data_IF_980717704227
#
_entry.id   IF_980717704227
#
_cell.length_a   1.000
_cell.length_b   1.000
_cell.length_c   1.000
_cell.angle_alpha   90.00
_cell.angle_beta   90.00
_cell.angle_gamma   90.00
#
_symmetry.space_group_name_H-M   'P 1'
#
loop_
_entity.id
_entity.type
_entity.pdbx_description
1 polymer ?
#
# COMPACT_ATOMS: atom_id res chain seq x y z
N UNK A 1 4.38 -17.46 -6.85
CA UNK A 1 3.45 -17.12 -5.48
C UNK A 1 4.69 -16.13 -4.82
N UNK A 2 4.35 -14.77 -5.08
CA UNK A 2 5.25 -13.69 -5.29
C UNK A 2 5.29 -13.04 -3.80
N UNK A 3 3.59 -13.03 -3.28
CA UNK A 3 3.79 -12.81 -1.96
C UNK A 3 4.23 -12.85 -0.84
N UNK A 4 4.16 -14.10 -0.23
CA UNK A 4 4.99 -14.59 0.52
C UNK A 4 6.18 -14.44 0.27
N UNK A 5 7.06 -14.63 -0.85
CA UNK A 5 8.61 -14.37 -1.16
C UNK A 5 9.10 -12.81 -0.77
N UNK A 6 7.94 -11.47 -1.01
CA UNK A 6 8.24 -10.15 -0.52
C UNK A 6 8.17 -10.04 0.95
N UNK A 7 7.43 -10.91 1.36
CA UNK A 7 7.10 -10.51 3.11
C UNK A 7 8.54 -11.30 3.86
N UNK A 8 8.86 -12.48 3.29
CA UNK A 8 9.76 -13.07 3.84
C UNK A 8 11.21 -12.08 3.87
N UNK A 9 11.35 -11.90 2.17
CA UNK A 9 12.09 -10.77 2.04
C UNK A 9 12.45 -9.58 2.75
N UNK A 10 11.67 -8.91 3.22
CA UNK A 10 11.64 -7.87 3.94
C UNK A 10 10.51 -8.37 4.99
N UNK A 11 11.25 -8.54 6.34
CA UNK A 11 10.50 -8.76 7.52
C UNK A 11 9.80 -7.26 8.12
N UNK A 12 10.35 -6.34 7.44
CA UNK A 12 10.28 -4.89 8.43
C UNK A 12 8.67 -5.08 8.20
N UNK A 13 8.42 -5.50 7.22
CA UNK A 13 6.70 -5.55 6.46
C UNK A 13 6.32 -5.96 7.45
N UNK A 14 6.44 -6.85 8.58
CA UNK A 14 5.35 -7.63 8.99
C UNK A 14 4.99 -6.25 10.34
N UNK A 15 5.82 -5.85 10.88
CA UNK A 15 5.65 -4.15 11.57
C UNK A 15 4.69 -3.65 10.46
N UNK A 16 4.82 -3.62 9.28
CA UNK A 16 3.89 -2.78 8.65
C UNK A 16 2.35 -3.22 8.83
N UNK A 17 2.65 -4.42 8.42
CA UNK A 17 1.30 -4.97 8.72
C UNK A 17 0.47 -5.35 10.04
N UNK A 18 1.08 -5.49 11.16
CA UNK A 18 0.35 -5.22 12.75
C UNK A 18 -0.13 -3.92 12.78
N UNK A 19 0.03 -2.73 12.17
CA UNK A 19 -0.72 -1.41 11.69
C UNK A 19 -2.49 -1.88 11.48
N UNK A 20 -2.81 -3.08 10.74
CA UNK A 20 -3.77 -3.25 10.15
C UNK A 20 -4.37 -4.42 11.20
N UNK A 21 -4.18 -4.89 12.14
CA UNK A 21 -4.39 -5.71 13.52
C UNK A 21 -4.45 -4.28 14.83
N UNK A 22 -4.52 -3.21 14.50
CA UNK A 22 -4.27 -1.97 15.63
C UNK A 22 -6.37 -1.89 15.68
N UNK A 23 -6.53 -1.93 16.60
CA UNK A 23 -8.26 -1.44 16.61
C UNK A 23 -8.15 -0.03 16.55
N UNK A 24 -7.35 0.87 17.13
CA UNK A 24 -7.16 2.37 17.01
C UNK A 24 -6.09 2.85 15.82
N UNK A 25 -5.51 2.02 15.02
CA UNK A 25 -4.88 2.96 14.00
C UNK A 25 -5.64 4.03 13.69
N UNK A 26 -5.34 5.13 13.27
CA UNK A 26 -5.03 6.29 12.56
C UNK A 26 -5.14 6.10 10.90
N UNK A 27 -5.83 7.33 10.39
CA UNK A 27 -5.93 7.22 8.92
C UNK A 27 -4.63 7.37 8.69
N UNK A 28 -3.95 8.30 8.82
CA UNK A 28 -2.71 8.60 8.87
C UNK A 28 -1.56 7.32 8.68
N UNK A 29 -1.60 6.59 10.05
CA UNK A 29 -1.16 5.34 10.39
C UNK A 29 -1.19 4.58 9.46
N UNK A 30 -2.51 3.90 8.62
CA UNK A 30 -2.89 3.12 8.23
C UNK A 30 -2.57 3.65 6.82
N UNK A 31 -2.80 4.80 6.06
CA UNK A 31 -2.42 5.09 4.68
C UNK A 31 -1.01 5.27 4.70
N UNK A 32 -0.35 5.50 5.64
CA UNK A 32 1.62 5.39 5.80
C UNK A 32 1.85 4.06 5.61
N UNK A 33 1.37 2.95 6.55
CA UNK A 33 1.40 1.80 6.21
C UNK A 33 1.33 0.77 4.93
N UNK A 34 0.36 1.19 4.03
CA UNK A 34 -0.40 0.93 2.80
C UNK A 34 0.99 1.44 1.47
N UNK A 35 1.35 2.94 1.98
CA UNK A 35 2.28 3.60 1.05
C UNK A 35 3.54 2.48 1.16
N UNK A 36 4.01 2.32 2.71
CA UNK A 36 5.44 1.93 2.57
C UNK A 36 5.38 0.24 2.26
N UNK A 37 4.27 -0.04 2.48
CA UNK A 37 4.26 -1.54 1.86
C UNK A 37 4.51 -1.45 0.45
N UNK A 38 3.36 -1.01 -0.58
CA UNK A 38 3.78 -0.84 -1.99
C UNK A 38 4.99 -0.03 -2.39
N UNK A 39 5.72 0.39 -1.76
CA UNK A 39 7.35 1.05 -2.12
C UNK A 39 7.78 0.05 -2.06
N UNK A 40 8.12 -1.03 -1.44
CA UNK A 40 8.74 -2.12 -0.69
C UNK A 40 8.33 -3.19 -2.21
N UNK A 41 6.93 -3.10 -2.12
CA UNK A 41 6.96 -3.89 -3.93
C UNK A 41 7.25 -3.45 -4.50
N UNK A 42 7.51 -2.65 -5.07
CA UNK A 42 7.90 -1.91 -6.10
C UNK A 42 9.28 -1.84 -6.43
N UNK A 43 9.86 -2.42 -5.27
CA UNK A 43 11.53 -2.26 -4.87
C UNK A 43 12.01 -0.97 -5.02
N UNK A 44 11.46 -0.09 -4.18
CA UNK A 44 11.49 1.14 -3.60
C UNK A 44 12.48 0.89 -2.79
N UNK A 45 13.27 2.34 -2.35
CA UNK A 45 14.13 2.38 -0.97
C UNK A 45 13.69 2.80 -0.08
N UNK A 46 14.32 3.47 1.25
CA UNK A 46 13.92 3.93 2.44
C UNK A 46 13.43 5.22 2.38
N UNK A 47 14.16 6.18 1.17
CA UNK A 47 12.99 7.61 0.73
C UNK A 47 12.23 7.62 -0.71
N UNK A 48 12.26 6.32 -1.11
CA UNK A 48 11.37 6.29 -2.23
C UNK A 48 9.96 6.68 -1.66
N UNK A 49 9.33 7.37 -2.83
CA UNK A 49 7.78 7.68 -2.79
C UNK A 49 7.19 6.91 -3.87
N UNK A 50 5.89 6.79 -4.01
CA UNK A 50 4.78 6.03 -4.98
C UNK A 50 5.22 6.91 -5.99
N UNK A 51 4.84 8.77 -5.75
CA UNK A 51 5.47 9.47 -6.80
C UNK A 51 6.75 9.02 -7.76
N UNK A 52 7.75 9.10 -6.77
CA UNK A 52 9.07 8.54 -7.60
C UNK A 52 9.14 7.54 -8.27
N UNK A 53 8.50 6.62 -7.75
CA UNK A 53 8.32 5.23 -8.49
C UNK A 53 7.94 4.91 -9.46
N UNK A 54 6.95 5.62 -9.80
CA UNK A 54 5.69 5.63 -10.99
C UNK A 54 6.50 6.46 -11.86
N UNK A 55 7.08 7.60 -11.62
CA UNK A 55 7.82 8.70 -12.95
C UNK A 55 8.99 7.63 -13.10
N UNK A 56 9.94 6.63 -12.04
CA UNK A 56 10.93 6.11 -13.00
C UNK A 56 10.45 4.98 -13.55
N UNK A 57 9.61 4.57 -13.49
CA UNK A 57 8.79 3.53 -14.39
C UNK A 57 7.73 3.94 -15.55
N UNK A 58 7.76 4.84 -15.89
CA UNK A 58 6.98 6.10 -16.72
C UNK A 58 8.30 6.15 -17.38
N UNK A 59 9.49 6.58 -17.16
CA UNK A 59 10.37 7.24 -17.65
C UNK A 59 11.12 6.01 -18.54
N UNK A 60 11.46 4.49 -17.54
CA UNK A 60 11.88 3.63 -18.08
C UNK A 60 11.09 3.02 -19.62
N UNK A 61 9.70 3.14 -19.10
CA UNK A 61 8.81 2.75 -20.14
C UNK A 61 8.48 3.45 -21.60
N UNK A 62 8.94 4.09 -21.37
CA UNK A 62 8.74 5.29 -22.14
C UNK A 62 10.26 5.11 -23.16
N UNK A 63 11.18 5.09 -22.53
CA UNK A 63 12.39 4.72 -23.00
C UNK A 63 12.95 3.11 -23.62
N UNK A 64 12.04 2.22 -23.32
CA UNK A 64 12.26 1.03 -23.72
C UNK A 64 10.92 0.37 -25.12
N UNK A 65 11.71 0.22 -26.35
CA UNK A 65 10.40 0.52 -27.23
C UNK A 65 9.68 -1.64 -27.05
N UNK A 66 10.41 -2.87 -26.45
CA UNK A 66 10.23 -3.44 -25.87
C UNK A 66 9.27 -3.55 -24.37
N UNK A 67 8.08 -2.73 -24.29
CA UNK A 67 7.38 -2.67 -23.05
C UNK A 67 7.48 -3.88 -22.35
N UNK A 68 7.97 -4.31 -21.48
CA UNK A 68 7.14 -4.89 -20.23
C UNK A 68 6.58 -4.28 -19.39
N UNK A 69 5.61 -4.73 -19.38
CA UNK A 69 4.13 -4.33 -18.90
C UNK A 69 4.08 -4.17 -17.32
N UNK A 70 4.98 -3.69 -16.38
CA UNK A 70 4.93 -3.65 -15.75
C UNK A 70 4.13 -2.32 -15.27
N UNK A 71 2.73 -2.90 -14.57
CA UNK A 71 1.92 -1.91 -14.20
C UNK A 71 2.58 -0.66 -13.64
N UNK A 72 2.26 0.96 -13.89
CA UNK A 72 2.77 1.85 -12.60
C UNK A 72 2.29 1.35 -11.10
N UNK A 73 3.04 1.89 -10.35
CA UNK A 73 2.51 1.66 -8.81
C UNK A 73 1.40 2.49 -8.63
N UNK A 74 0.25 2.36 -8.13
CA UNK A 74 -0.76 2.85 -7.45
C UNK A 74 -0.32 4.40 -7.50
N UNK A 75 -1.53 5.57 -7.29
CA UNK A 75 -0.89 6.95 -6.34
C UNK A 75 -0.99 7.09 -5.06
N UNK A 76 -0.75 7.78 -4.45
CA UNK A 76 -0.56 7.67 -3.11
C UNK A 76 -2.31 7.84 -2.85
N UNK A 77 -2.75 8.58 -3.09
CA UNK A 77 -4.12 8.84 -2.61
C UNK A 77 -5.47 7.49 -3.18
N UNK A 78 -4.83 6.36 -4.31
CA UNK A 78 -5.67 5.62 -4.33
C UNK A 78 -5.08 4.09 -3.88
N UNK A 79 -3.77 4.30 -3.24
CA UNK A 79 -2.93 3.55 -2.37
C UNK A 79 -3.45 3.44 -0.89
N UNK A 80 -3.61 4.87 -0.20
CA UNK A 80 -4.56 4.94 0.73
C UNK A 80 -6.05 4.39 0.78
N UNK A 81 -6.69 4.73 -0.09
CA UNK A 81 -8.50 4.58 -0.40
C UNK A 81 -8.07 2.67 -0.46
N UNK A 82 -7.07 1.93 -0.92
CA UNK A 82 -7.23 0.47 -0.89
C UNK A 82 -6.60 0.13 0.66
N UNK A 83 -5.61 0.60 1.39
CA UNK A 83 -5.31 0.75 2.81
C UNK A 83 -6.06 0.55 3.66
N UNK A 84 -7.04 1.67 3.89
CA UNK A 84 -8.49 1.50 4.11
C UNK A 84 -9.45 0.75 4.18
N UNK A 85 -9.78 0.38 3.13
CA UNK A 85 -10.62 -0.74 2.87
C UNK A 85 -10.17 -2.37 3.39
N UNK A 86 -8.48 -2.46 3.08
CA UNK A 86 -8.02 -3.49 3.43
C UNK A 86 -8.11 -3.32 5.24
N UNK A 87 -7.28 -2.32 5.94
CA UNK A 87 -8.22 -2.34 7.34
C UNK A 87 -9.07 -2.31 7.66
N UNK A 88 -10.35 -2.11 7.08
CA UNK A 88 -11.82 -2.30 7.57
C UNK A 88 -12.25 -3.92 7.10
N UNK A 89 -11.13 -4.38 6.22
CA UNK A 89 -11.74 -6.11 5.99
C UNK A 89 -10.37 -7.01 7.01
N UNK A 90 -9.49 -6.23 7.73
CA UNK A 90 -8.69 -7.35 8.54
C UNK A 90 -10.00 -6.57 9.67
N UNK A 91 -10.40 -5.49 9.98
CA UNK A 91 -11.23 -5.23 11.49
C UNK A 91 -11.80 -6.74 11.43
N UNK A 92 -12.86 -6.59 10.64
CA UNK A 92 -14.04 -7.29 10.23
C UNK A 92 -13.67 -8.71 10.74
N UNK A 93 -12.15 -9.64 10.24
CA UNK A 93 -11.91 -11.21 10.43
C UNK A 93 -11.71 -10.87 12.02
N UNK A 94 -11.10 -10.06 12.67
CA UNK A 94 -11.06 -9.95 13.98
C UNK A 94 -11.96 -9.53 14.91
N UNK A 95 -13.00 -9.68 14.37
CA UNK A 95 -14.57 -9.59 14.82
C UNK A 95 -14.82 -8.33 15.02
N UNK A 96 -14.16 -7.24 15.03
CA UNK A 96 -14.28 -5.55 14.78
C UNK A 96 -15.40 -5.22 14.13
N UNK A 97 -16.34 -5.32 14.50
CA UNK A 97 -17.58 -4.63 13.48
C UNK A 97 -17.56 -3.12 14.28
N UNK A 98 -16.94 -2.03 12.95
CA UNK A 98 -16.73 -0.57 13.08
C UNK A 98 -17.21 -0.31 11.73
N UNK A 99 -18.19 0.31 12.22
CA UNK A 99 -18.75 1.15 10.94
C UNK A 99 -18.27 1.45 9.49
N UNK A 100 -18.61 0.91 8.31
CA UNK A 100 -17.24 1.70 7.27
C UNK A 100 -17.73 3.10 6.94
N UNK A 101 -19.34 3.57 7.25
CA UNK A 101 -19.69 4.64 6.78
C UNK A 101 -19.11 5.97 7.14
N UNK A 102 -18.83 6.10 8.37
CA UNK A 102 -18.20 7.31 9.30
C UNK A 102 -16.68 6.88 8.80
N UNK A 103 -15.90 5.98 8.34
CA UNK A 103 -14.16 6.07 7.85
C UNK A 103 -14.22 5.98 6.84
N UNK A 104 -14.86 5.58 5.96
CA UNK A 104 -14.31 5.42 4.59
C UNK A 104 -14.59 6.25 3.29
N UNK A 105 -16.19 7.21 3.38
CA UNK A 105 -16.42 7.70 2.29
C UNK A 105 -16.77 8.93 2.24
N UNK A 106 -15.98 10.00 2.68
CA UNK A 106 -15.97 11.32 2.62
C UNK A 106 -15.01 11.87 1.54
N UNK A 107 -15.54 11.95 0.48
CA UNK A 107 -14.90 12.81 -0.72
C UNK A 107 -14.97 14.33 -0.43
N UNK A 108 -13.53 14.68 -0.04
CA UNK A 108 -13.28 16.06 -0.33
C UNK A 108 -13.50 16.56 -1.62
#
# INVERSE_FOLDING_TARGET
MKMLDVLQKHLQMLDVATIFLQHEATREEIASAGNKFLVSLYDGGVTSTLHTLRYKIFVRSAANVKIHGACPPPTEEAAAQHAYRTYHQVQKWVGVDKDPINREWTSN
#
